data_IF_079071697581
#
_entry.id   IF_079071697581
#
_cell.length_a   1.000
_cell.length_b   1.000
_cell.length_c   1.000
_cell.angle_alpha   90.00
_cell.angle_beta   90.00
_cell.angle_gamma   90.00
#
_symmetry.space_group_name_H-M   'P 1'
#
loop_
_entity.id
_entity.type
_entity.pdbx_description
1 polymer ?
#
# COMPACT_ATOMS: atom_id res chain seq x y z
N UNK A 1 11.21 2.95 5.73
CA UNK A 1 10.41 1.56 4.63
C UNK A 1 9.38 1.99 4.41
N UNK A 2 9.14 2.16 3.54
CA UNK A 2 7.51 2.56 3.14
C UNK A 2 6.70 1.78 1.99
N UNK A 3 6.28 1.41 1.99
CA UNK A 3 4.93 0.87 0.86
C UNK A 3 5.12 1.58 -0.91
N UNK A 4 4.64 0.74 -1.71
CA UNK A 4 4.85 1.11 -3.05
C UNK A 4 3.52 1.77 -3.25
N UNK A 5 3.37 2.98 -4.19
CA UNK A 5 2.69 3.51 -4.55
C UNK A 5 1.29 2.81 -5.20
N UNK A 6 0.17 2.80 -5.09
CA UNK A 6 -1.21 1.69 -5.37
C UNK A 6 -1.46 2.58 -6.62
N UNK A 7 -1.22 3.81 -7.15
CA UNK A 7 -1.52 4.61 -8.76
C UNK A 7 -0.30 4.17 -9.48
N UNK A 8 0.65 4.18 -9.15
CA UNK A 8 1.73 3.54 -10.02
C UNK A 8 1.55 2.07 -10.38
N UNK A 9 3.22 1.59 -10.95
CA UNK A 9 3.29 0.24 -11.18
C UNK A 9 3.91 -0.23 -9.63
N UNK A 10 3.50 -1.43 -9.53
CA UNK A 10 4.08 -1.70 -8.10
C UNK A 10 5.61 -2.77 -8.23
N UNK A 11 6.59 -1.47 -8.55
CA UNK A 11 7.85 -1.92 -8.90
C UNK A 11 8.70 -1.76 -8.05
N UNK A 12 8.96 -0.99 -7.11
CA UNK A 12 9.49 -1.16 -5.82
C UNK A 12 10.29 0.48 -5.64
N UNK A 13 9.96 1.11 -7.01
CA UNK A 13 10.15 2.32 -6.79
C UNK A 13 9.15 3.40 -6.11
N UNK A 14 9.50 4.08 -5.35
CA UNK A 14 8.63 5.09 -4.51
C UNK A 14 9.66 6.57 -4.10
N UNK A 15 8.78 7.66 -4.08
CA UNK A 15 9.46 9.23 -3.69
C UNK A 15 9.35 8.98 -1.96
N UNK A 16 10.75 9.03 -1.64
CA UNK A 16 11.16 9.29 -0.19
C UNK A 16 11.16 10.99 -0.33
N UNK A 17 10.21 11.24 2.01
CA UNK A 17 11.19 12.22 1.98
C UNK A 17 12.13 12.06 2.87
N UNK A 18 13.52 12.52 2.57
CA UNK A 18 14.50 11.83 3.35
C UNK A 18 14.28 12.67 4.80
N UNK A 19 13.93 13.59 5.10
CA UNK A 19 13.57 13.79 6.30
C UNK A 19 13.26 13.34 7.25
N UNK A 20 12.37 12.60 7.09
CA UNK A 20 11.32 11.25 8.20
C UNK A 20 12.64 10.62 8.35
N UNK A 21 13.68 10.39 8.13
CA UNK A 21 14.65 9.53 8.57
C UNK A 21 15.43 10.73 9.53
N UNK A 22 15.47 11.68 9.86
CA UNK A 22 16.42 12.89 10.28
C UNK A 22 16.25 12.14 11.99
N UNK A 23 14.81 12.10 12.51
CA UNK A 23 14.91 11.86 14.12
C UNK A 23 15.45 10.66 14.19
N UNK A 24 15.61 9.52 13.60
CA UNK A 24 16.35 8.13 13.75
C UNK A 24 17.82 8.22 13.48
N UNK A 25 18.48 9.39 12.20
CA UNK A 25 19.83 9.75 12.32
C UNK A 25 20.28 10.19 13.45
N UNK A 26 19.62 11.00 13.96
CA UNK A 26 20.24 12.40 14.94
C UNK A 26 20.07 11.42 16.57
N UNK A 27 19.44 10.40 16.87
CA UNK A 27 19.52 9.33 17.83
C UNK A 27 19.08 10.02 19.15
N UNK A 28 18.32 11.18 19.28
CA UNK A 28 17.61 12.39 20.34
C UNK A 28 18.28 13.33 20.37
N UNK A 29 19.66 13.31 19.38
CA UNK A 29 20.17 14.98 19.34
C UNK A 29 19.10 16.10 19.26
N UNK A 30 19.88 16.91 19.69
CA UNK A 30 18.64 18.14 19.40
C UNK A 30 18.96 18.78 17.88
N UNK A 31 17.97 18.72 16.86
CA UNK A 31 18.02 19.15 15.55
C UNK A 31 18.67 20.70 15.26
N UNK A 32 18.76 21.71 16.41
CA UNK A 32 18.66 22.68 16.37
C UNK A 32 20.57 23.00 15.92
N UNK A 33 21.09 22.34 17.01
CA UNK A 33 22.55 21.83 16.57
C UNK A 33 23.20 21.52 15.69
N UNK A 34 22.27 20.69 14.97
CA UNK A 34 22.78 19.76 13.71
C UNK A 34 21.96 19.62 12.03
N UNK A 35 22.90 19.59 11.36
CA UNK A 35 22.28 19.83 10.02
C UNK A 35 22.40 18.36 9.35
N UNK A 36 21.55 17.64 8.66
CA UNK A 36 21.40 16.00 8.16
C UNK A 36 21.40 16.45 6.81
N UNK A 37 22.15 15.98 5.85
CA UNK A 37 21.96 15.92 4.67
C UNK A 37 22.43 14.72 3.74
N UNK A 38 21.75 14.50 3.18
CA UNK A 38 21.80 13.26 2.35
C UNK A 38 22.53 13.04 1.50
N UNK A 39 23.41 12.11 0.52
CA UNK A 39 24.33 11.27 -0.57
C UNK A 39 23.68 9.78 -1.31
N UNK A 40 24.48 9.74 -2.13
CA UNK A 40 24.38 8.71 -2.86
C UNK A 40 25.31 7.64 -2.41
N UNK A 41 26.58 8.23 -2.27
CA UNK A 41 27.76 7.54 -2.15
C UNK A 41 29.12 8.44 -0.91
N UNK A 42 29.78 7.27 -0.18
CA UNK A 42 30.11 8.07 1.07
C UNK A 42 31.22 9.20 0.63
N UNK A 43 31.19 9.22 -0.75
CA UNK A 43 32.46 10.32 -1.00
C UNK A 43 31.45 11.83 -1.38
N UNK A 44 30.68 11.72 -1.75
CA UNK A 44 30.17 12.94 -1.65
C UNK A 44 29.68 13.35 -0.38
N UNK A 45 28.89 12.38 0.79
CA UNK A 45 28.94 12.79 1.65
C UNK A 45 30.53 13.25 2.79
N UNK A 46 31.30 12.80 2.14
CA UNK A 46 32.82 12.97 2.82
C UNK A 46 32.93 14.51 2.28
N UNK A 47 33.18 14.78 1.02
CA UNK A 47 33.30 15.84 0.26
C UNK A 47 32.21 17.46 0.15
N UNK A 48 30.59 16.51 1.03
CA UNK A 48 29.67 17.72 1.11
C UNK A 48 29.37 18.13 -0.38
N UNK A 49 29.02 17.25 -1.15
CA UNK A 49 28.85 17.68 -2.48
C UNK A 49 27.28 16.41 -2.99
N UNK A 50 26.89 16.76 -3.98
CA UNK A 50 26.43 16.46 -4.76
C UNK A 50 25.06 15.78 -3.20
N UNK A 51 24.47 16.52 -2.61
CA UNK A 51 23.09 16.34 -1.73
C UNK A 51 22.06 15.97 -2.19
N UNK A 52 21.64 14.68 -2.11
CA UNK A 52 20.29 14.44 -2.79
C UNK A 52 19.29 15.68 -2.49
N UNK A 53 18.17 15.46 -2.89
CA UNK A 53 16.57 16.54 -3.35
C UNK A 53 15.59 15.99 -1.69
N UNK A 54 15.35 16.14 -0.85
CA UNK A 54 14.38 16.04 0.10
C UNK A 54 13.60 15.18 -0.80
N UNK A 55 12.84 15.01 -1.31
CA UNK A 55 11.96 14.45 -2.27
C UNK A 55 13.23 13.91 -3.12
N UNK A 56 13.65 12.25 -3.04
CA UNK A 56 14.35 11.35 -3.12
C UNK A 56 13.55 10.17 -4.19
N UNK A 57 13.40 9.82 -5.58
CA UNK A 57 13.01 8.61 -6.01
C UNK A 57 14.22 7.54 -5.31
N UNK A 58 13.88 6.55 -5.07
CA UNK A 58 15.05 5.42 -5.19
C UNK A 58 15.11 4.60 -6.82
N UNK A 59 16.52 4.18 -6.78
CA UNK A 59 16.71 3.82 -7.60
C UNK A 59 17.45 2.59 -8.30
N UNK A 60 17.16 1.66 -6.91
CA UNK A 60 17.19 0.80 -6.84
C UNK A 60 16.65 0.18 -5.44
N UNK A 61 15.73 -1.22 -5.46
CA UNK A 61 15.20 -1.38 -3.88
C UNK A 61 16.19 -2.60 -2.80
N UNK A 62 16.62 -3.01 -2.30
CA UNK A 62 16.83 -1.87 -1.38
C UNK A 62 17.99 -0.74 -1.95
N UNK A 63 17.83 -0.09 -1.79
CA UNK A 63 18.93 1.74 -1.83
C UNK A 63 19.49 1.98 -0.50
N UNK A 64 20.91 1.80 -0.40
CA UNK A 64 21.66 2.24 0.65
C UNK A 64 22.03 3.70 0.01
N UNK A 65 22.08 4.81 0.79
CA UNK A 65 22.57 6.43 1.03
C UNK A 65 22.92 6.49 2.22
N UNK A 66 23.96 7.83 2.28
CA UNK A 66 24.43 7.80 3.23
C UNK A 66 24.19 9.72 3.59
N UNK A 67 23.50 9.64 5.11
CA UNK A 67 23.62 10.44 6.04
C UNK A 67 24.37 11.23 6.96
N UNK A 68 25.37 12.40 6.28
CA UNK A 68 26.05 13.38 6.74
C UNK A 68 25.21 14.27 8.36
N UNK A 69 26.23 14.46 9.35
CA UNK A 69 25.28 15.02 9.96
C UNK A 69 26.60 15.89 10.85
N UNK A 70 25.98 17.06 9.90
CA UNK A 70 27.26 18.31 10.26
C UNK A 70 26.75 18.86 11.75
N UNK A 71 28.09 19.00 13.02
CA UNK A 71 27.35 20.01 14.05
C UNK A 71 27.91 21.57 13.71
N UNK A 72 26.27 22.23 13.72
CA UNK A 72 26.53 23.67 13.99
C UNK A 72 26.51 24.72 14.93
N UNK A 73 26.96 23.88 15.93
CA UNK A 73 27.50 24.93 17.42
C UNK A 73 29.04 25.19 17.00
N UNK A 74 30.27 24.63 16.28
CA UNK A 74 31.29 24.45 16.20
C UNK A 74 31.59 25.44 14.79
N UNK A 75 32.53 26.08 14.99
CA UNK A 75 32.54 26.98 13.79
C UNK A 75 33.59 26.33 12.73
N UNK A 76 33.78 25.46 13.02
CA UNK A 76 34.53 24.43 12.31
C UNK A 76 33.84 23.14 11.37
N UNK A 77 33.69 23.22 10.10
CA UNK A 77 32.28 21.96 9.47
C UNK A 77 33.68 20.76 9.39
N UNK A 78 34.63 20.48 9.96
CA UNK A 78 35.48 19.34 9.79
C UNK A 78 34.33 18.28 11.12
N UNK A 79 33.17 18.63 11.93
CA UNK A 79 32.93 17.92 13.08
C UNK A 79 31.54 17.42 12.43
N UNK A 80 31.79 16.24 11.35
CA UNK A 80 30.81 15.55 11.08
C UNK A 80 30.80 14.26 11.19
N UNK A 81 29.70 13.46 11.40
CA UNK A 81 29.72 11.78 11.13
C UNK A 81 28.78 11.64 9.87
N UNK A 82 28.96 10.67 9.59
CA UNK A 82 27.90 9.80 8.29
C UNK A 82 27.85 8.18 8.62
N UNK A 83 26.89 8.24 8.46
CA UNK A 83 25.82 7.27 8.92
C UNK A 83 25.20 6.43 7.85
N UNK A 84 24.84 5.40 7.53
CA UNK A 84 23.92 4.41 6.10
C UNK A 84 22.45 4.76 6.67
N UNK A 85 21.56 4.94 5.47
CA UNK A 85 20.37 5.05 5.83
C UNK A 85 19.96 3.96 4.61
N UNK A 86 19.57 2.81 4.73
CA UNK A 86 18.59 2.25 3.69
C UNK A 86 17.12 2.48 3.38
N UNK A 87 16.79 2.71 2.28
CA UNK A 87 15.47 3.12 1.54
C UNK A 87 15.31 1.57 1.22
N UNK A 88 13.99 1.14 1.82
CA UNK A 88 13.17 -0.32 1.31
C UNK A 88 11.88 -0.03 0.69
N UNK A 89 11.34 -0.32 -0.38
CA UNK A 89 10.38 -0.51 -0.86
C UNK A 89 9.39 -1.32 -0.67
N UNK A 90 8.45 -1.48 -0.08
CA UNK A 90 7.55 -2.85 0.17
C UNK A 90 6.57 -2.74 -0.83
N UNK A 91 6.42 -4.10 -1.50
CA UNK A 91 5.52 -4.12 -2.97
C UNK A 91 4.00 -4.55 -1.98
N UNK A 92 3.17 -3.93 -2.49
CA UNK A 92 1.78 -4.12 -2.29
C UNK A 92 1.43 -5.66 -2.41
N UNK A 93 0.54 -6.07 -1.75
CA UNK A 93 -0.09 -7.41 -2.02
C UNK A 93 -0.73 -7.53 -3.87
N UNK A 94 -0.55 -8.65 -4.52
CA UNK A 94 -1.06 -8.73 -6.14
C UNK A 94 -2.40 -9.82 -6.05
N UNK A 95 -3.33 -9.28 -6.23
CA UNK A 95 -4.20 -10.12 -6.40
C UNK A 95 -5.25 -9.86 -7.39
N UNK A 96 -6.19 -10.00 -7.81
CA UNK A 96 -7.27 -9.55 -8.82
C UNK A 96 -8.62 -10.05 -8.64
N UNK A 97 -9.57 -9.25 -8.71
CA UNK A 97 -11.03 -9.95 -8.72
C UNK A 97 -11.73 -9.63 -10.28
N UNK A 98 -12.91 -10.67 -10.43
CA UNK A 98 -13.12 -10.28 -12.00
C UNK A 98 -13.76 -8.73 -12.17
N UNK A 99 -14.03 -8.43 -13.11
CA UNK A 99 -14.54 -6.57 -13.12
C UNK A 99 -16.02 -6.78 -13.02
N UNK A 100 -16.83 -8.13 -13.17
CA UNK A 100 -18.04 -7.92 -12.59
C UNK A 100 -18.39 -9.33 -12.25
N UNK A 101 -19.33 -9.53 -10.95
CA UNK A 101 -19.83 -11.06 -11.19
C UNK A 101 -21.45 -10.60 -11.04
N UNK A 102 -21.84 -11.76 -11.70
CA UNK A 102 -23.39 -11.99 -12.36
C UNK A 102 -24.19 -12.88 -11.26
N UNK A 103 -25.01 -12.52 -10.38
CA UNK A 103 -26.12 -13.32 -9.61
C UNK A 103 -27.11 -13.54 -10.07
N UNK A 104 -28.16 -14.84 -9.46
CA UNK A 104 -29.29 -14.86 -9.62
C UNK A 104 -30.04 -14.26 -8.52
N UNK A 105 -30.93 -13.27 -8.33
CA UNK A 105 -31.80 -12.75 -7.47
C UNK A 105 -33.26 -13.22 -7.46
N UNK A 106 -34.01 -12.79 -6.37
CA UNK A 106 -35.13 -13.75 -6.51
C UNK A 106 -35.98 -12.33 -7.07
N UNK A 107 -37.36 -13.13 -7.58
CA UNK A 107 -38.32 -12.08 -8.30
C UNK A 107 -38.91 -11.15 -7.21
N UNK A 108 -38.36 -10.71 -6.25
CA UNK A 108 -38.54 -9.29 -5.32
C UNK A 108 -37.49 -8.80 -5.64
N UNK A 109 -36.39 -9.22 -6.33
CA UNK A 109 -34.97 -8.42 -6.20
C UNK A 109 -34.38 -7.73 -5.06
N UNK A 110 -34.56 -8.94 -3.78
CA UNK A 110 -34.48 -8.96 -2.02
C UNK A 110 -33.10 -9.97 -1.77
N UNK A 111 -32.81 -10.94 -2.73
CA UNK A 111 -31.75 -11.71 -2.34
C UNK A 111 -31.53 -12.45 -3.26
N UNK A 112 -30.05 -12.65 -3.52
CA UNK A 112 -29.30 -13.04 -4.46
C UNK A 112 -29.40 -14.84 -4.50
N UNK A 113 -29.69 -15.32 -5.36
CA UNK A 113 -30.00 -16.92 -5.41
C UNK A 113 -28.92 -18.14 -5.78
N UNK A 114 -28.33 -17.61 -6.61
CA UNK A 114 -27.38 -17.95 -7.08
C UNK A 114 -25.55 -17.59 -6.06
N UNK A 115 -25.22 -18.44 -5.65
CA UNK A 115 -24.05 -18.34 -4.72
C UNK A 115 -22.52 -17.53 -5.64
N UNK A 116 -22.83 -16.20 -5.58
CA UNK A 116 -21.46 -15.55 -6.34
C UNK A 116 -20.15 -15.66 -5.17
N UNK A 117 -19.23 -16.23 -5.09
CA UNK A 117 -18.36 -16.58 -4.49
C UNK A 117 -17.38 -15.54 -5.12
N UNK A 118 -16.82 -14.74 -4.75
CA UNK A 118 -15.37 -13.66 -4.51
C UNK A 118 -14.04 -14.11 -3.71
N UNK A 119 -13.23 -14.42 -4.71
CA UNK A 119 -12.19 -15.08 -3.89
C UNK A 119 -10.87 -14.04 -4.35
N UNK A 120 -10.19 -13.37 -3.41
CA UNK A 120 -8.53 -12.63 -3.29
C UNK A 120 -7.49 -13.96 -3.56
N UNK A 121 -7.71 -15.23 -3.28
CA UNK A 121 -6.87 -15.64 -3.81
C UNK A 121 -5.47 -15.65 -2.88
N UNK A 122 -5.19 -15.63 -2.24
CA UNK A 122 -4.29 -14.60 -1.31
C UNK A 122 -4.20 -15.67 0.19
N UNK A 123 -3.09 -15.96 0.32
CA UNK A 123 -2.21 -17.35 1.67
C UNK A 123 -3.28 -16.19 3.31
N UNK A 124 -3.69 -16.27 4.22
CA UNK A 124 -4.60 -16.15 5.23
C UNK A 124 -3.23 -16.41 6.24
N UNK A 125 -2.41 -16.57 5.91
CA UNK A 125 -1.14 -16.97 6.83
C UNK A 125 -0.21 -16.01 6.57
N UNK A 126 0.56 -14.88 5.34
CA UNK A 126 0.54 -14.04 4.95
C UNK A 126 0.41 -12.71 5.16
N UNK A 127 -0.95 -12.58 4.66
CA UNK A 127 -2.28 -11.50 4.22
C UNK A 127 -3.31 -11.71 5.65
N UNK A 128 -3.81 -10.45 5.67
CA UNK A 128 -5.12 -10.16 6.56
C UNK A 128 -6.16 -9.43 5.10
N UNK A 129 -7.51 -9.83 5.74
CA UNK A 129 -8.73 -9.10 4.78
C UNK A 129 -9.85 -8.49 5.05
N UNK A 130 -10.36 -7.83 4.43
CA UNK A 130 -11.45 -6.68 4.37
C UNK A 130 -12.17 -6.70 3.49
N UNK A 131 -13.49 -6.99 3.41
CA UNK A 131 -14.80 -6.75 2.13
C UNK A 131 -15.26 -5.68 2.81
N UNK A 132 -15.93 -4.57 2.05
CA UNK A 132 -16.47 -3.41 2.38
C UNK A 132 -17.97 -3.84 1.18
N UNK A 133 -18.76 -3.51 1.63
CA UNK A 133 -20.21 -3.70 1.32
C UNK A 133 -20.46 -2.17 -0.11
N UNK A 134 -21.61 -2.04 -0.90
CA UNK A 134 -22.09 -0.99 -1.64
C UNK A 134 -22.28 0.31 -0.73
N UNK A 135 -22.65 -0.22 1.06
CA UNK A 135 -23.18 1.43 1.84
C UNK A 135 -21.89 1.40 2.47
N UNK A 136 -20.64 0.95 2.10
CA UNK A 136 -19.69 1.28 2.68
C UNK A 136 -19.18 0.42 4.31
N UNK A 137 -19.60 -0.53 4.64
CA UNK A 137 -19.76 -1.28 5.78
C UNK A 137 -18.42 -2.01 5.82
N UNK A 138 -17.65 -2.89 6.39
CA UNK A 138 -17.02 -4.01 6.18
C UNK A 138 -18.22 -4.90 6.86
N UNK A 139 -17.91 -6.35 5.90
CA UNK A 139 -18.72 -7.19 6.16
C UNK A 139 -18.46 -8.52 6.24
N UNK A 140 -16.53 -8.43 5.93
CA UNK A 140 -15.98 -9.77 6.02
C UNK A 140 -14.67 -9.50 6.13
N UNK A 141 -13.83 -10.74 6.79
CA UNK A 141 -12.10 -10.46 7.17
C UNK A 141 -11.66 -11.65 6.71
N UNK A 142 -12.43 -12.52 5.44
CA UNK A 142 -11.92 -14.19 5.07
C UNK A 142 -11.42 -13.57 3.55
N UNK A 143 -10.63 -14.41 2.95
CA UNK A 143 -9.97 -14.69 1.57
C UNK A 143 -11.19 -14.92 0.61
N UNK A 144 -12.35 -15.39 1.03
CA UNK A 144 -13.24 -14.87 0.35
C UNK A 144 -14.75 -14.52 1.13
N UNK A 145 -15.50 -14.11 -0.22
CA UNK A 145 -16.91 -13.50 0.30
C UNK A 145 -18.16 -13.82 -1.02
N UNK A 146 -19.25 -14.10 -0.22
CA UNK A 146 -20.21 -14.31 -1.06
C UNK A 146 -21.53 -12.75 -0.64
N UNK A 147 -21.55 -12.28 -1.57
CA UNK A 147 -22.49 -10.94 -1.99
C UNK A 147 -23.41 -11.30 -1.67
N UNK A 148 -24.53 -10.13 -1.23
CA UNK A 148 -26.03 -10.42 -0.58
C UNK A 148 -27.03 -9.41 -1.26
N UNK A 149 -26.43 -9.09 -1.80
CA UNK A 149 -27.03 -7.50 -2.58
C UNK A 149 -25.94 -7.20 -4.11
N UNK A 150 -26.45 -6.70 -5.07
CA UNK A 150 -26.08 -5.95 -5.97
C UNK A 150 -25.29 -4.67 -5.49
N UNK A 151 -24.07 -4.17 -6.32
CA UNK A 151 -23.25 -2.94 -6.21
C UNK A 151 -22.00 -3.47 -6.18
N UNK A 152 -21.23 -2.16 -5.41
CA UNK A 152 -19.67 -2.18 -5.97
C UNK A 152 -19.33 -2.78 -4.82
N UNK A 153 -18.03 -4.01 -4.35
CA UNK A 153 -17.68 -4.03 -3.24
C UNK A 153 -16.01 -3.79 -3.31
N UNK A 154 -15.49 -3.53 -2.69
CA UNK A 154 -14.15 -3.56 -2.25
C UNK A 154 -13.48 -4.45 -1.74
N UNK A 155 -12.36 -5.06 -2.09
CA UNK A 155 -11.98 -6.01 -1.48
C UNK A 155 -10.15 -5.35 -1.37
N UNK A 156 -10.18 -5.75 0.83
CA UNK A 156 -8.53 -4.97 0.75
C UNK A 156 -7.89 -6.29 1.43
N UNK A 157 -6.91 -6.60 0.70
CA UNK A 157 -5.89 -7.23 1.43
C UNK A 157 -4.39 -6.11 1.89
N UNK A 158 -3.98 -6.92 3.03
CA UNK A 158 -2.78 -6.24 4.05
C UNK A 158 -1.71 -7.65 4.37
N UNK A 159 -0.61 -6.89 3.79
CA UNK A 159 0.63 -7.93 4.05
C UNK A 159 0.65 -8.16 5.63
N UNK A 160 0.75 -8.82 6.31
CA UNK A 160 0.94 -8.95 7.99
C UNK A 160 2.13 -8.14 8.33
N UNK A 161 3.15 -8.57 7.62
CA UNK A 161 4.56 -8.45 7.99
C UNK A 161 4.92 -6.67 7.57
N UNK A 162 4.59 -6.50 6.33
CA UNK A 162 4.77 -5.08 6.34
C UNK A 162 3.92 -3.87 6.30
N UNK A 163 2.33 -4.45 6.78
CA UNK A 163 1.57 -3.54 6.64
C UNK A 163 0.97 -2.92 5.52
N UNK A 164 1.66 -3.36 4.29
CA UNK A 164 1.14 -3.19 2.64
C UNK A 164 0.19 -3.26 2.29
N UNK A 165 -0.77 -2.48 2.14
CA UNK A 165 -2.37 -2.78 1.46
C UNK A 165 -2.46 -2.38 0.25
N UNK A 166 -3.46 -3.73 -0.46
CA UNK A 166 -4.35 -3.36 -1.76
C UNK A 166 -5.49 -3.23 -1.48
N UNK A 167 -6.41 -2.31 -2.06
CA UNK A 167 -7.66 -2.43 -2.41
C UNK A 167 -8.04 -2.39 -4.08
N UNK A 168 -8.97 -3.78 -4.44
CA UNK A 168 -9.85 -3.70 -5.74
C UNK A 168 -11.36 -3.91 -5.32
N UNK A 169 -11.86 -3.12 -6.37
CA UNK A 169 -13.06 -2.55 -6.30
C UNK A 169 -13.75 -3.67 -7.39
N UNK A 170 -15.25 -4.41 -7.23
CA UNK A 170 -15.56 -5.25 -8.42
C UNK A 170 -16.96 -4.58 -8.26
N UNK A 171 -17.58 -5.12 -9.35
CA UNK A 171 -19.15 -4.98 -9.31
C UNK A 171 -20.03 -6.49 -9.09
N UNK A 172 -21.01 -6.07 -8.42
CA UNK A 172 -22.03 -7.64 -8.29
C UNK A 172 -23.48 -6.83 -9.03
N UNK A 173 -23.95 -7.63 -10.13
CA UNK A 173 -24.56 -7.43 -10.91
C UNK A 173 -26.25 -8.63 -10.30
N UNK A 174 -26.97 -8.48 -10.89
CA UNK A 174 -28.02 -9.12 -10.35
C UNK A 174 -29.12 -9.57 -11.74
N UNK A 175 -29.87 -10.57 -12.14
CA UNK A 175 -30.12 -11.03 -12.97
C UNK A 175 -31.79 -11.36 -12.46
N UNK A 176 -33.19 -11.05 -12.19
CA UNK A 176 -34.29 -11.69 -12.03
C UNK A 176 -34.32 -12.67 -13.19
N UNK A 177 -35.34 -14.05 -12.41
CA UNK A 177 -35.51 -15.14 -13.13
C UNK A 177 -36.83 -14.28 -13.78
N UNK A 178 -37.04 -15.43 -15.27
CA UNK A 178 -37.73 -15.10 -15.86
C UNK A 178 -39.45 -15.94 -14.92
N UNK A 179 -40.57 -14.67 -15.21
CA UNK A 179 -41.73 -14.58 -14.84
C UNK A 179 -42.76 -16.05 -15.87
N UNK A 180 -43.04 -17.19 -15.35
CA UNK A 180 -43.32 -17.97 -15.78
C UNK A 180 -44.88 -17.87 -15.46
N UNK A 181 -45.90 -17.36 -16.47
CA UNK A 181 -47.42 -17.77 -15.96
C UNK A 181 -48.01 -18.64 -16.81
N UNK A 182 -48.48 -19.68 -15.44
CA UNK A 182 -49.12 -20.96 -16.20
C UNK A 182 -50.06 -20.64 -16.78
N UNK A 183 -50.31 -21.60 -18.11
CA UNK A 183 -51.37 -22.30 -19.12
C UNK A 183 -52.42 -22.86 -18.74
N UNK A 184 -53.54 -21.88 -17.84
CA UNK A 184 -54.61 -22.93 -17.69
C UNK A 184 -55.78 -23.28 -19.26
N UNK A 185 -55.45 -24.72 -19.82
CA UNK A 185 -56.10 -24.96 -20.65
C UNK A 185 -57.57 -25.87 -20.00
#
# INVERSE_FOLDING_TARGET
TICDDPNTANDGFAQFNLTDLDEQILDGQDPINFTVTYYETIEDAEDSINALPINFENTSNPQIIFARVDNDTTADSQCYDIAEATLLVNLLPEFTLEESYLGCINVNGTQILEEVIMDIGLSPDDYSFEWIDPAGNPVATTVTYTPQMEGIYTAIATNILTGCSREITTEVTASSPAVVNPIVT
#
